data_IF_145839947391
#
_entry.id   IF_145839947391
#
_cell.length_a   1.000
_cell.length_b   1.000
_cell.length_c   1.000
_cell.angle_alpha   90.00
_cell.angle_beta   90.00
_cell.angle_gamma   90.00
#
_symmetry.space_group_name_H-M   'P 1'
#
loop_
_entity.id
_entity.type
_entity.pdbx_description
1 polymer ?
#
# COMPACT_ATOMS: atom_id res chain seq x y z
N UNK A 1 -3.48 3.47 19.74
CA UNK A 1 -2.71 2.45 18.39
C UNK A 1 -2.38 2.83 17.13
N UNK A 2 -3.44 4.01 16.80
CA UNK A 2 -2.77 4.80 15.43
C UNK A 2 -1.34 4.98 15.41
N UNK A 3 -0.91 6.06 16.82
CA UNK A 3 0.14 6.55 17.01
C UNK A 3 1.18 5.57 16.79
N UNK A 4 1.19 4.01 17.47
CA UNK A 4 2.02 2.80 17.42
C UNK A 4 2.37 2.46 16.06
N UNK A 5 1.48 2.27 15.21
CA UNK A 5 1.09 2.10 13.18
C UNK A 5 1.93 2.82 12.81
N UNK A 6 2.01 4.07 12.99
CA UNK A 6 2.75 5.24 12.27
C UNK A 6 4.20 5.32 12.16
N UNK A 7 4.20 5.24 13.90
CA UNK A 7 6.01 5.16 13.98
C UNK A 7 6.53 4.06 13.43
N UNK A 8 6.15 2.92 13.42
CA UNK A 8 6.45 1.38 13.14
C UNK A 8 6.51 1.85 11.78
N UNK A 9 5.64 2.31 10.60
CA UNK A 9 5.20 2.45 9.42
C UNK A 9 6.12 3.49 9.11
N UNK A 10 6.54 4.85 9.73
CA UNK A 10 7.91 5.46 9.54
C UNK A 10 9.22 4.99 9.99
N UNK A 11 9.27 4.62 10.64
CA UNK A 11 10.69 3.94 11.43
C UNK A 11 10.68 2.77 10.60
N UNK A 12 10.19 1.78 9.77
CA UNK A 12 10.42 0.47 9.44
C UNK A 12 10.60 1.35 7.59
N UNK A 13 9.98 2.11 7.13
CA UNK A 13 10.49 2.50 6.21
C UNK A 13 11.93 3.28 5.83
N UNK A 14 12.01 3.84 6.97
CA UNK A 14 13.79 4.46 6.43
C UNK A 14 14.54 3.70 6.83
N UNK A 15 14.46 2.43 7.78
CA UNK A 15 15.57 1.58 7.77
C UNK A 15 15.39 0.06 6.41
N UNK A 16 14.11 0.30 6.03
CA UNK A 16 13.64 -0.88 4.70
C UNK A 16 14.47 -0.09 3.43
N UNK A 17 14.09 1.31 3.96
CA UNK A 17 15.20 1.91 2.49
C UNK A 17 16.94 2.13 2.42
N UNK A 18 17.45 1.87 3.77
CA UNK A 18 18.71 1.63 4.28
C UNK A 18 19.32 0.23 3.59
N UNK A 19 18.29 -0.32 3.85
CA UNK A 19 18.52 -1.86 3.67
C UNK A 19 19.02 -2.66 5.52
N UNK A 20 18.94 -1.79 6.50
CA UNK A 20 19.16 -2.64 7.82
C UNK A 20 18.28 -2.87 8.43
N UNK A 21 18.27 -4.13 9.20
CA UNK A 21 17.54 -4.75 9.64
C UNK A 21 16.81 -5.35 8.80
N UNK A 22 16.56 -5.22 7.74
CA UNK A 22 15.27 -5.88 6.56
C UNK A 22 14.48 -6.93 6.87
N UNK A 23 14.67 -7.67 7.41
CA UNK A 23 14.19 -8.97 7.89
C UNK A 23 13.20 -8.75 8.98
N UNK A 24 14.20 -8.25 10.36
CA UNK A 24 13.73 -7.92 11.46
C UNK A 24 12.36 -7.07 11.11
N UNK A 25 12.72 -5.80 10.34
CA UNK A 25 11.62 -4.53 10.54
C UNK A 25 10.57 -5.54 9.52
N UNK A 26 10.88 -6.14 9.08
CA UNK A 26 9.43 -6.60 7.81
C UNK A 26 8.41 -7.32 8.83
N UNK A 27 8.91 -8.04 9.74
CA UNK A 27 7.55 -8.31 10.52
C UNK A 27 6.76 -7.61 10.97
N UNK A 28 7.16 -6.24 12.15
CA UNK A 28 5.94 -5.51 12.74
C UNK A 28 5.58 -5.46 11.59
N UNK A 29 5.93 -4.69 10.47
CA UNK A 29 5.22 -4.00 8.94
C UNK A 29 4.44 -4.94 8.52
N UNK A 30 4.27 -6.02 8.38
CA UNK A 30 3.52 -7.23 8.19
C UNK A 30 2.78 -6.95 9.01
N UNK A 31 2.79 -7.39 10.44
CA UNK A 31 1.70 -7.28 11.61
C UNK A 31 0.45 -6.02 11.01
N UNK A 32 1.29 -5.11 11.02
CA UNK A 32 0.53 -3.50 10.56
C UNK A 32 -0.45 -3.83 9.23
N UNK A 33 0.13 -4.40 8.10
CA UNK A 33 -0.45 -4.33 7.17
C UNK A 33 -1.74 -5.59 7.50
N UNK A 34 -1.11 -6.90 8.08
CA UNK A 34 -2.57 -7.90 7.94
C UNK A 34 -3.90 -6.92 9.31
N UNK A 35 -3.40 -6.39 10.03
CA UNK A 35 -4.47 -5.48 11.31
C UNK A 35 -4.81 -4.36 10.12
N UNK A 36 -4.22 -3.51 9.49
CA UNK A 36 -5.38 -2.26 8.15
C UNK A 36 -6.10 -3.85 7.08
N UNK A 37 -5.73 -4.79 7.01
CA UNK A 37 -6.55 -5.58 5.74
C UNK A 37 -7.50 -5.55 6.33
N UNK A 38 -7.73 -6.57 8.35
CA UNK A 38 -8.77 -7.23 8.99
C UNK A 38 -9.89 -5.78 9.25
N UNK A 39 -8.91 -4.69 10.09
CA UNK A 39 -9.66 -4.10 10.09
C UNK A 39 -10.38 -2.70 9.52
N UNK A 40 -9.75 -2.37 8.72
CA UNK A 40 -10.09 -1.15 8.21
C UNK A 40 -10.30 -1.27 6.33
N UNK A 41 -10.13 -2.20 5.52
CA UNK A 41 -9.93 -2.90 4.25
C UNK A 41 -11.42 -3.55 3.96
N UNK A 42 -11.40 -4.63 4.58
CA UNK A 42 -11.60 -5.90 4.18
C UNK A 42 -13.12 -5.67 4.06
N UNK A 43 -13.77 -4.96 4.74
CA UNK A 43 -15.36 -4.67 4.82
C UNK A 43 -15.56 -4.16 3.11
N UNK A 44 -14.39 -3.29 2.93
CA UNK A 44 -14.78 -2.38 1.29
C UNK A 44 -14.21 -3.39 0.25
N UNK A 45 -13.84 -4.74 0.52
CA UNK A 45 -13.86 -5.81 -0.52
C UNK A 45 -12.23 -5.34 -1.72
N UNK A 46 -12.10 -6.46 -2.35
CA UNK A 46 -10.70 -6.04 -3.37
C UNK A 46 -10.21 -4.78 -3.50
N UNK A 47 -10.80 -4.38 -4.26
CA UNK A 47 -10.53 -3.01 -5.00
C UNK A 47 -10.32 -1.99 -4.43
N UNK A 48 -9.02 -1.00 -4.67
CA UNK A 48 -8.55 0.55 -4.05
C UNK A 48 -9.36 1.40 -4.58
N UNK A 49 -9.48 1.29 -6.20
CA UNK A 49 -10.51 2.19 -6.99
C UNK A 49 -11.51 1.49 -7.74
N UNK A 50 -12.71 1.59 -6.89
CA UNK A 50 -14.30 1.52 -7.62
C UNK A 50 -13.79 1.55 -9.09
N UNK A 51 -14.11 0.10 -9.47
CA UNK A 51 -13.85 -0.43 -11.08
C UNK A 51 -15.51 -1.38 -11.05
N UNK A 52 -16.34 -1.03 -12.04
CA UNK A 52 -17.57 -1.92 -11.80
C UNK A 52 -17.49 -2.76 -12.63
N UNK A 53 -16.45 -2.54 -13.41
CA UNK A 53 -16.16 -3.87 -14.93
C UNK A 53 -15.26 -5.07 -14.54
N UNK A 54 -14.36 -4.66 -13.23
CA UNK A 54 -13.75 -5.68 -12.98
C UNK A 54 -14.17 -6.79 -12.21
N UNK A 55 -12.57 -8.09 -12.42
CA UNK A 55 -13.72 -9.34 -12.13
C UNK A 55 -13.78 -9.45 -10.85
N UNK A 56 -13.76 -8.90 -9.78
CA UNK A 56 -13.67 -8.50 -8.14
C UNK A 56 -14.37 -7.52 -7.69
N UNK A 57 -15.59 -6.56 -8.32
CA UNK A 57 -16.29 -5.91 -8.34
C UNK A 57 -17.71 -6.71 -7.46
N UNK A 58 -17.41 -6.01 -6.12
CA UNK A 58 -18.89 -6.17 -4.97
C UNK A 58 -19.68 -4.89 -5.15
N UNK A 59 -21.05 -5.57 -4.84
CA UNK A 59 -22.20 -4.54 -4.51
C UNK A 59 -21.89 -2.81 -4.40
N UNK A 60 -20.60 -2.87 -3.81
CA UNK A 60 -20.98 -1.06 -3.47
C UNK A 60 -19.51 -0.64 -4.26
N UNK A 61 -18.69 -1.44 -4.74
CA UNK A 61 -18.46 -1.14 -6.27
C UNK A 61 -19.04 -0.50 -7.46
N UNK A 62 -20.25 -1.80 -7.36
CA UNK A 62 -21.17 -1.71 -8.56
C UNK A 62 -21.97 -0.56 -8.24
N UNK A 63 -22.48 -0.33 -6.95
CA UNK A 63 -23.46 0.96 -6.61
C UNK A 63 -22.69 2.59 -6.98
N UNK A 64 -21.23 2.38 -6.83
CA UNK A 64 -20.41 3.32 -7.07
C UNK A 64 -20.92 3.85 -8.55
N UNK A 65 -20.88 3.11 -9.76
CA UNK A 65 -21.26 3.65 -11.24
C UNK A 65 -22.25 5.01 -10.91
N UNK A 66 -23.26 4.46 -10.48
CA UNK A 66 -24.14 5.49 -10.72
C UNK A 66 -23.85 6.70 -9.96
N UNK A 67 -23.23 6.77 -8.85
CA UNK A 67 -22.47 8.13 -8.20
C UNK A 67 -22.01 8.68 -8.72
N UNK A 68 -20.62 8.01 -9.44
CA UNK A 68 -19.44 8.47 -9.89
C UNK A 68 -20.17 9.53 -11.75
N UNK A 69 -21.29 9.01 -12.23
CA UNK A 69 -21.90 9.36 -13.29
C UNK A 69 -23.36 10.61 -12.92
N UNK A 70 -23.60 10.60 -11.79
CA UNK A 70 -24.09 12.04 -11.07
C UNK A 70 -22.86 12.88 -10.70
N UNK A 71 -22.35 12.47 -10.15
CA UNK A 71 -20.92 13.24 -9.92
C UNK A 71 -20.74 13.90 -11.33
N UNK A 72 -20.53 13.32 -12.28
CA UNK A 72 -19.94 13.64 -13.42
C UNK A 72 -20.82 15.07 -14.40
N UNK A 73 -22.37 14.21 -14.11
CA UNK A 73 -23.19 15.26 -14.61
C UNK A 73 -23.45 16.45 -13.91
N UNK A 74 -23.14 16.64 -12.34
CA UNK A 74 -23.03 18.15 -11.62
C UNK A 74 -21.21 18.85 -12.00
N UNK A 75 -20.18 18.14 -12.44
CA UNK A 75 -19.06 18.61 -12.45
C UNK A 75 -19.64 19.36 -13.97
N UNK A 76 -20.04 18.79 -14.74
CA UNK A 76 -19.83 18.78 -16.41
C UNK A 76 -20.91 20.45 -16.29
N UNK A 77 -22.27 20.31 -15.87
CA UNK A 77 -23.48 21.49 -15.24
C UNK A 77 -22.96 22.72 -14.50
N UNK A 78 -22.33 22.75 -13.46
CA UNK A 78 -21.85 23.33 -12.42
C UNK A 78 -20.53 24.50 -12.42
N UNK A 79 -19.08 22.91 -13.09
CA UNK A 79 -18.20 23.62 -12.88
C UNK A 79 -16.91 23.16 -14.51
N UNK A 80 -15.95 23.75 -14.50
CA UNK A 80 -15.18 23.35 -15.53
C UNK A 80 -14.35 21.96 -15.64
N UNK A 81 -15.34 21.04 -16.19
CA UNK A 81 -15.14 19.76 -16.12
C UNK A 81 -13.88 19.34 -16.47
N UNK A 82 -13.76 19.55 -18.04
CA UNK A 82 -12.62 19.30 -19.56
C UNK A 82 -11.12 20.16 -18.55
N UNK A 83 -11.24 21.11 -17.72
CA UNK A 83 -10.21 21.61 -16.64
C UNK A 83 -9.97 20.71 -15.60
N UNK A 84 -10.82 20.27 -15.02
CA UNK A 84 -10.48 19.23 -13.77
C UNK A 84 -10.21 18.20 -14.26
N UNK A 85 -10.27 17.41 -15.73
CA UNK A 85 -10.21 16.33 -15.91
C UNK A 85 -9.17 16.13 -16.89
N UNK A 86 -8.08 17.47 -16.98
CA UNK A 86 -7.15 17.90 -17.97
C UNK A 86 -6.23 16.68 -17.33
N UNK A 87 -5.72 16.24 -16.53
CA UNK A 87 -4.96 15.70 -15.90
C UNK A 87 -5.08 14.52 -15.40
N UNK A 88 -6.02 13.69 -15.99
CA UNK A 88 -6.79 12.43 -15.13
C UNK A 88 -8.60 12.49 -14.80
N UNK A 89 -9.31 11.33 -14.94
CA UNK A 89 -10.66 10.91 -14.55
C UNK A 89 -10.77 10.88 -13.11
N UNK A 90 -12.20 11.68 -13.00
CA UNK A 90 -12.67 11.06 -11.47
C UNK A 90 -13.05 9.80 -11.04
N UNK A 91 -12.27 9.41 -10.45
CA UNK A 91 -12.51 7.98 -9.58
C UNK A 91 -13.61 8.00 -8.00
N UNK A 92 -14.02 7.04 -8.06
CA UNK A 92 -14.29 6.41 -6.38
C UNK A 92 -13.32 5.50 -5.56
N UNK A 93 -12.61 6.41 -4.67
CA UNK A 93 -11.97 5.64 -3.77
C UNK A 93 -12.65 4.62 -3.11
N UNK A 94 -12.88 3.63 -3.27
CA UNK A 94 -13.41 2.15 -2.24
C UNK A 94 -12.43 1.82 -1.13
N UNK A 95 -11.30 2.14 -1.41
CA UNK A 95 -10.10 1.77 -0.44
C UNK A 95 -10.25 0.19 0.56
N UNK A 96 -10.33 -0.93 -0.60
CA UNK A 96 -10.55 -1.90 -0.35
C UNK A 96 -8.93 -2.77 -0.20
N UNK A 97 -8.79 -3.63 0.10
CA UNK A 97 -7.60 -4.74 0.59
C UNK A 97 -6.56 -4.57 -0.37
N UNK A 98 -6.46 -4.27 -1.57
CA UNK A 98 -5.62 -4.53 -2.22
C UNK A 98 -4.04 -3.97 -2.62
N UNK A 99 -4.06 -2.41 -1.72
CA UNK A 99 -2.86 -2.19 -1.73
C UNK A 99 -2.61 -2.47 -0.56
N UNK A 100 -2.92 -2.92 0.75
CA UNK A 100 -2.62 -3.44 2.07
C UNK A 100 -1.86 -4.94 1.61
N UNK A 101 -2.65 -6.06 0.56
CA UNK A 101 -2.20 -7.36 0.17
C UNK A 101 -0.61 -7.12 -0.84
N UNK A 102 -0.67 -6.14 -1.33
CA UNK A 102 0.33 -5.56 -2.43
C UNK A 102 1.69 -5.16 -1.64
N UNK A 103 1.77 -4.62 -0.59
CA UNK A 103 2.51 -4.62 0.23
C UNK A 103 2.78 -5.65 1.32
N UNK A 104 2.13 -6.54 1.55
CA UNK A 104 1.91 -7.39 2.42
C UNK A 104 3.43 -8.45 2.01
N UNK A 105 2.38 -8.82 0.51
CA UNK A 105 3.55 -9.74 -0.41
C UNK A 105 4.71 -9.07 -0.06
N UNK A 106 5.19 -7.76 -0.30
CA UNK A 106 6.45 -6.95 -0.60
C UNK A 106 7.26 -7.46 0.85
N UNK A 107 6.57 -7.37 1.78
CA UNK A 107 7.19 -7.37 2.95
C UNK A 107 7.55 -8.82 3.05
N UNK A 108 6.93 -9.79 2.62
CA UNK A 108 6.96 -11.33 2.75
C UNK A 108 8.05 -11.35 1.93
N UNK A 109 8.51 -11.05 0.56
CA UNK A 109 9.31 -11.57 -0.37
C UNK A 109 10.93 -10.55 0.79
N UNK A 110 10.85 -9.35 0.82
CA UNK A 110 11.62 -9.20 1.89
C UNK A 110 12.34 -9.85 2.92
N UNK A 111 11.22 -10.54 3.89
CA UNK A 111 12.06 -11.67 4.57
C UNK A 111 12.75 -12.37 4.03
N UNK A 112 12.47 -13.41 2.82
CA UNK A 112 13.08 -14.30 2.35
C UNK A 112 14.09 -13.67 1.47
N UNK A 113 14.37 -12.76 1.17
CA UNK A 113 15.42 -12.41 -0.03
C UNK A 113 15.84 -11.36 0.71
N UNK A 114 15.63 -10.45 1.70
CA UNK A 114 16.50 -9.73 2.65
C UNK A 114 16.92 -9.03 1.78
N UNK A 115 17.70 -7.27 2.32
CA UNK A 115 18.06 -6.13 1.79
C UNK A 115 18.44 -6.05 0.66
N UNK A 116 19.29 -7.04 -0.13
CA UNK A 116 19.82 -7.33 -1.18
C UNK A 116 21.44 -7.18 -0.93
N UNK A 117 22.42 -6.91 -2.29
CA UNK A 117 23.85 -7.31 -2.26
C UNK A 117 24.25 -6.13 -2.06
N UNK A 118 24.51 -5.08 -2.60
CA UNK A 118 24.46 -3.63 -3.38
C UNK A 118 24.55 -2.42 -2.99
N UNK A 119 23.06 -2.15 -1.98
CA UNK A 119 23.04 -1.21 -1.47
C UNK A 119 22.12 -1.53 0.11
N UNK A 120 22.41 -2.46 0.94
CA UNK A 120 21.60 -3.16 1.56
C UNK A 120 23.13 -3.14 2.97
N UNK A 121 22.81 -1.94 4.11
CA UNK A 121 23.84 -2.14 5.10
C UNK A 121 24.04 -3.15 5.84
N UNK A 122 22.88 -4.11 5.97
CA UNK A 122 23.12 -5.48 6.23
C UNK A 122 24.31 -6.02 5.68
N UNK A 123 24.22 -6.07 4.37
CA UNK A 123 25.55 -6.76 3.34
C UNK A 123 26.70 -6.92 4.03
N UNK A 124 27.26 -5.24 4.06
CA UNK A 124 28.53 -4.35 4.38
C UNK A 124 28.35 -4.78 5.95
N UNK A 125 27.90 -4.85 6.89
CA UNK A 125 27.52 -5.16 8.20
C UNK A 125 28.04 -6.32 8.48
N UNK A 126 27.50 -7.62 7.38
CA UNK A 126 27.84 -9.04 7.71
C UNK A 126 29.20 -8.90 7.18
N UNK A 127 29.60 -8.89 6.03
CA UNK A 127 31.16 -8.77 5.53
C UNK A 127 32.16 -8.09 6.69
N UNK A 128 32.14 -6.87 7.16
CA UNK A 128 32.69 -6.55 8.31
C UNK A 128 33.08 -7.17 9.41
N UNK A 129 31.80 -7.72 10.01
CA UNK A 129 31.92 -8.85 11.05
C UNK A 129 32.72 -9.96 10.48
N UNK A 130 32.65 -10.55 9.53
CA UNK A 130 33.25 -11.51 8.93
C UNK A 130 34.71 -12.11 8.92
N UNK A 131 35.15 -10.56 8.50
CA UNK A 131 36.57 -10.16 8.39
C UNK A 131 37.17 -9.58 10.00
N UNK A 132 36.36 -9.70 10.90
CA UNK A 132 36.91 -9.81 11.98
C UNK A 132 37.26 -10.79 13.00
N UNK A 133 36.64 -11.75 12.93
CA UNK A 133 36.65 -12.84 13.59
C UNK A 133 37.08 -14.05 12.34
N UNK A 134 37.56 -13.71 11.08
CA UNK A 134 38.39 -14.35 10.60
C UNK A 134 39.95 -14.04 10.69
#
# INVERSE_FOLDING_TARGET
>A
MAALATSTEIAGAVLLALGLFTRLISIPLIVTMLVAIVTVHLPNGWQAIADPNASFANAQVLASAEKLEKAREILENYGNYDWLTSSGSFVILNNGIEFAVTYLIMLIALIVLGGGRYFSLDFWLKQKMAKHFS
#
